data_IF_211255164380
#
_entry.id   IF_211255164380
#
_cell.length_a   1.000
_cell.length_b   1.000
_cell.length_c   1.000
_cell.angle_alpha   90.00
_cell.angle_beta   90.00
_cell.angle_gamma   90.00
#
_symmetry.space_group_name_H-M   'P 1'
#
loop_
_entity.id
_entity.type
_entity.pdbx_description
1 polymer ?
#
# COMPACT_ATOMS: atom_id res chain seq x y z
N UNK A 1 2.19 11.67 -15.57
CA UNK A 1 2.67 11.86 -14.55
C UNK A 1 1.88 11.35 -13.24
N UNK A 2 2.87 10.67 -12.73
CA UNK A 2 3.04 10.24 -11.74
C UNK A 2 1.83 10.34 -10.58
N UNK A 3 0.97 10.38 -10.19
CA UNK A 3 0.16 11.68 -9.03
C UNK A 3 0.79 11.04 -7.32
N UNK A 4 1.32 9.59 -7.53
CA UNK A 4 1.71 9.56 -5.91
C UNK A 4 2.96 8.78 -5.57
N UNK A 5 3.90 9.71 -5.16
CA UNK A 5 5.30 9.20 -4.83
C UNK A 5 5.68 8.42 -3.84
N UNK A 6 6.65 7.70 -3.66
CA UNK A 6 7.26 6.93 -2.60
C UNK A 6 7.52 8.43 -1.54
N UNK A 7 7.21 7.59 0.06
CA UNK A 7 7.29 8.26 0.99
C UNK A 7 5.74 9.39 1.46
N UNK A 8 4.53 9.65 0.32
CA UNK A 8 3.69 9.99 0.59
C UNK A 8 2.86 9.37 1.38
N UNK A 9 1.51 10.26 2.33
CA UNK A 9 1.08 9.96 2.90
C UNK A 9 -0.42 9.48 2.03
N UNK A 10 -1.11 8.60 2.16
CA UNK A 10 -2.29 8.34 1.59
C UNK A 10 -3.53 7.45 1.94
N UNK A 11 -4.68 8.16 1.77
CA UNK A 11 -5.76 7.26 2.49
C UNK A 11 -6.50 6.48 1.58
N UNK A 12 -6.84 4.86 1.81
CA UNK A 12 -7.50 3.83 0.94
C UNK A 12 -8.90 4.41 0.98
N UNK A 13 -9.34 4.59 -0.24
CA UNK A 13 -10.40 5.15 -0.44
C UNK A 13 -11.45 3.62 -0.79
N UNK A 14 -11.39 2.56 -1.25
CA UNK A 14 -12.45 1.49 -1.29
C UNK A 14 -11.50 0.38 -1.35
N UNK A 15 -12.32 -1.17 -0.98
CA UNK A 15 -11.28 -2.05 -0.31
C UNK A 15 -11.83 -2.62 0.97
N UNK A 16 -10.28 -3.42 1.43
CA UNK A 16 -10.60 -4.18 2.44
C UNK A 16 -10.69 -3.34 3.94
N UNK A 17 -9.13 -2.18 3.52
CA UNK A 17 -8.72 -1.45 4.30
C UNK A 17 -9.69 -0.08 4.34
N UNK A 18 -10.71 0.44 3.86
CA UNK A 18 -10.87 1.36 3.28
C UNK A 18 -11.15 2.36 4.70
N UNK A 19 -11.17 3.35 4.08
CA UNK A 19 -10.39 4.85 5.54
C UNK A 19 -9.07 4.73 6.25
N UNK A 20 -8.21 3.69 6.26
CA UNK A 20 -7.19 3.73 6.61
C UNK A 20 -6.09 4.65 6.14
N UNK A 21 -5.19 4.86 6.94
CA UNK A 21 -3.36 6.11 6.09
C UNK A 21 -2.92 5.43 6.41
N UNK A 22 -1.71 5.31 5.59
CA UNK A 22 -0.44 4.64 5.44
C UNK A 22 0.79 5.29 4.43
N UNK A 23 1.38 4.84 4.75
CA UNK A 23 2.80 5.92 3.89
C UNK A 23 2.98 4.86 2.61
N UNK A 24 3.50 5.57 1.78
CA UNK A 24 4.10 4.57 0.47
C UNK A 24 5.57 4.57 0.38
N UNK A 25 5.54 2.77 0.60
CA UNK A 25 6.77 1.89 0.64
C UNK A 25 7.59 1.98 -0.88
N UNK A 26 6.61 1.90 -1.94
CA UNK A 26 7.42 1.70 -3.21
C UNK A 26 6.11 1.64 -3.66
N UNK A 27 5.97 2.28 -5.37
CA UNK A 27 5.65 2.58 -6.71
C UNK A 27 5.69 1.13 -7.68
N UNK A 28 4.94 0.49 -7.93
CA UNK A 28 5.12 -0.55 -8.65
C UNK A 28 4.50 -0.54 -9.98
N UNK A 29 4.55 0.43 -10.97
CA UNK A 29 4.05 0.76 -12.25
C UNK A 29 2.46 1.25 -11.67
N UNK A 30 1.23 0.48 -11.74
CA UNK A 30 0.00 0.59 -11.73
C UNK A 30 -0.55 0.54 -10.02
N UNK A 31 0.63 -0.04 -9.15
CA UNK A 31 0.55 -0.37 -7.88
C UNK A 31 1.40 0.25 -6.96
N UNK A 32 0.61 0.36 -5.50
CA UNK A 32 1.75 0.84 -4.55
C UNK A 32 1.53 0.30 -3.62
N UNK A 33 2.91 -0.18 -2.54
CA UNK A 33 2.84 -1.00 -1.81
C UNK A 33 2.41 0.30 -0.85
N UNK A 34 1.53 0.25 0.50
CA UNK A 34 1.33 1.13 1.08
C UNK A 34 1.37 0.17 2.61
N UNK A 35 2.18 1.06 3.49
CA UNK A 35 2.63 0.51 5.04
C UNK A 35 1.33 -0.24 5.67
N UNK A 36 1.42 -1.12 6.35
CA UNK A 36 0.10 -1.32 7.10
C UNK A 36 -1.02 -1.29 6.77
N UNK A 37 -1.09 -1.68 5.20
CA UNK A 37 -2.43 -1.92 4.12
C UNK A 37 -2.36 -3.35 3.60
N UNK A 38 -3.37 -4.41 3.51
CA UNK A 38 -3.35 -5.52 2.56
C UNK A 38 -2.55 -6.36 3.42
N UNK A 39 -2.44 -6.51 4.29
CA UNK A 39 -1.20 -7.40 5.20
C UNK A 39 -1.92 -9.32 4.82
N UNK A 40 -0.98 -9.74 4.79
CA UNK A 40 -1.20 -10.93 3.96
C UNK A 40 -0.31 -12.57 4.91
N UNK A 41 -0.40 -13.41 4.87
CA UNK A 41 0.15 -14.43 5.94
C UNK A 41 0.92 -15.53 4.31
N UNK A 42 1.94 -15.35 4.14
CA UNK A 42 2.80 -16.07 3.18
C UNK A 42 3.20 -17.83 4.23
N UNK A 43 3.16 -18.76 3.44
CA UNK A 43 3.66 -20.09 4.32
C UNK A 43 4.86 -19.87 4.09
N UNK A 44 6.52 -19.37 4.92
CA UNK A 44 7.60 -19.71 4.39
C UNK A 44 8.12 -20.66 4.55
N UNK A 45 8.60 -22.40 3.97
CA UNK A 45 9.65 -23.01 4.15
C UNK A 45 10.45 -22.37 5.28
N UNK A 46 10.49 -23.05 6.21
CA UNK A 46 11.86 -23.35 7.02
C UNK A 46 13.08 -23.17 6.35
#
# INVERSE_FOLDING_TARGET
MNKIKKNDDVIVITGKDKGNRGNVLSVAGEYVLVGGINKVKKHQKP
#
